data_IF_223971313113
#
_entry.id   IF_223971313113
#
_cell.length_a   1.000
_cell.length_b   1.000
_cell.length_c   1.000
_cell.angle_alpha   90.00
_cell.angle_beta   90.00
_cell.angle_gamma   90.00
#
_symmetry.space_group_name_H-M   'P 1'
#
loop_
_entity.id
_entity.type
_entity.pdbx_description
1 polymer ?
#
# COMPACT_ATOMS: atom_id res chain seq x y z
N UNK A 1 8.89 25.03 8.80
CA UNK A 1 8.04 24.11 8.80
C UNK A 1 6.98 24.46 7.63
N UNK A 2 7.13 23.82 6.07
CA UNK A 2 6.40 24.51 4.93
C UNK A 2 5.42 23.44 5.10
N UNK A 3 4.15 24.08 4.79
CA UNK A 3 2.38 23.37 5.27
C UNK A 3 2.42 23.09 3.98
N UNK A 4 1.91 22.42 3.17
CA UNK A 4 1.01 22.37 1.96
C UNK A 4 -0.19 22.08 2.26
N UNK A 5 -1.25 22.95 1.71
CA UNK A 5 -2.53 22.81 1.57
C UNK A 5 -3.16 21.51 0.56
N UNK A 6 -4.72 21.25 0.72
CA UNK A 6 -5.33 20.19 0.06
C UNK A 6 -6.21 21.30 -0.66
N UNK A 7 -6.38 21.34 -1.79
CA UNK A 7 -7.11 22.03 -2.75
C UNK A 7 -7.92 21.11 -3.32
N UNK A 8 -8.06 19.86 -3.64
CA UNK A 8 -9.13 19.00 -3.66
C UNK A 8 -8.69 17.40 -3.27
N UNK A 9 -9.95 16.99 -2.41
CA UNK A 9 -10.27 15.29 -2.18
C UNK A 9 -11.27 14.73 -2.89
N UNK A 10 -11.10 14.07 -4.01
CA UNK A 10 -11.44 13.07 -4.70
C UNK A 10 -11.74 11.37 -4.77
N UNK A 11 -12.82 11.45 -4.01
CA UNK A 11 -13.34 10.40 -3.95
C UNK A 11 -13.16 9.11 -4.73
N UNK A 12 -13.28 7.68 -4.61
CA UNK A 12 -14.08 6.81 -5.94
C UNK A 12 -15.64 7.22 -6.02
N UNK A 13 -15.87 7.28 -7.17
CA UNK A 13 -17.60 7.20 -6.65
C UNK A 13 -18.25 6.56 -6.55
N UNK A 14 -17.68 5.28 -6.78
CA UNK A 14 -18.55 3.65 -6.20
C UNK A 14 -17.97 3.21 -4.45
N UNK A 15 -17.68 4.56 -3.66
CA UNK A 15 -17.25 4.32 -2.77
C UNK A 15 -18.23 3.53 -1.95
N UNK A 16 -18.13 2.72 -1.30
CA UNK A 16 -19.37 2.07 -0.18
C UNK A 16 -19.19 1.51 1.15
N UNK A 17 -19.62 2.63 2.13
CA UNK A 17 -19.51 2.73 3.23
C UNK A 17 -19.75 1.80 4.34
N UNK A 18 -20.45 0.59 3.91
CA UNK A 18 -21.15 -0.09 4.62
C UNK A 18 -19.91 -1.34 4.21
N UNK A 19 -19.90 -1.88 2.77
CA UNK A 19 -18.62 -2.68 3.04
C UNK A 19 -17.11 -2.45 2.85
N UNK A 20 -16.89 -0.82 2.90
CA UNK A 20 -15.85 -0.38 2.91
C UNK A 20 -15.14 -1.19 1.01
N UNK A 21 -15.87 -0.95 0.13
CA UNK A 21 -15.42 -1.39 -1.00
C UNK A 21 -15.00 0.41 -1.63
N UNK A 22 -13.84 0.04 -2.56
CA UNK A 22 -13.42 0.90 -3.74
C UNK A 22 -13.07 1.75 -2.53
N UNK A 23 -12.38 2.00 -1.24
CA UNK A 23 -11.91 2.62 -0.54
C UNK A 23 -10.76 3.37 -0.85
N UNK A 24 -10.66 4.29 -1.68
CA UNK A 24 -9.65 5.20 -1.96
C UNK A 24 -9.60 6.74 -2.30
N UNK A 25 -8.94 7.01 -2.44
CA UNK A 25 -9.20 8.06 -2.64
C UNK A 25 -7.68 9.41 -2.94
N UNK A 26 -7.96 10.22 -3.81
CA UNK A 26 -6.78 10.99 -4.59
C UNK A 26 -6.89 12.46 -3.62
N UNK A 27 -5.93 12.97 -3.15
CA UNK A 27 -5.40 14.54 -2.64
C UNK A 27 -4.75 15.57 -3.69
N UNK A 28 -5.62 16.40 -3.97
CA UNK A 28 -4.46 17.27 -5.02
C UNK A 28 -3.98 18.43 -4.48
N UNK A 29 -2.69 18.58 -3.57
CA UNK A 29 -2.23 19.70 -3.23
C UNK A 29 -2.57 20.94 -3.69
N UNK A 30 -2.87 22.10 -3.34
CA UNK A 30 -2.94 23.48 -3.85
C UNK A 30 -1.61 24.25 -4.33
N UNK A 31 -0.42 23.35 -4.13
CA UNK A 31 0.35 23.99 -5.06
C UNK A 31 1.87 22.54 -5.21
N UNK A 32 2.42 22.41 -6.22
CA UNK A 32 3.72 21.91 -6.45
C UNK A 32 4.51 21.78 -5.13
N UNK A 33 4.99 20.61 -4.68
CA UNK A 33 5.58 20.67 -2.98
C UNK A 33 6.78 21.59 -4.00
N UNK A 34 7.99 22.65 -3.29
CA UNK A 34 9.02 22.98 -3.45
C UNK A 34 10.00 22.69 -2.60
N UNK A 35 10.77 22.19 -3.31
CA UNK A 35 11.87 21.50 -2.47
C UNK A 35 13.44 22.20 -2.94
N UNK A 36 14.02 22.06 -1.28
CA UNK A 36 15.74 23.13 -1.45
C UNK A 36 16.58 22.14 -2.70
N UNK A 37 16.48 23.57 -3.43
CA UNK A 37 17.22 22.90 -4.87
C UNK A 37 18.85 22.77 -4.50
N UNK A 38 19.56 23.28 -3.59
CA UNK A 38 20.61 22.79 -3.33
C UNK A 38 20.74 20.76 -2.56
N UNK A 39 19.46 20.41 -1.95
CA UNK A 39 19.25 19.27 -1.40
C UNK A 39 18.35 18.47 -2.64
N UNK A 40 18.61 18.84 -4.29
CA UNK A 40 17.31 18.09 -4.61
C UNK A 40 18.21 17.00 -5.66
N UNK A 41 17.61 15.64 -5.82
CA UNK A 41 17.80 15.10 -7.07
C UNK A 41 16.80 15.07 -8.18
N UNK A 42 16.61 14.17 -9.03
CA UNK A 42 15.60 14.20 -10.16
C UNK A 42 15.45 13.13 -10.74
N UNK A 43 14.45 12.41 -11.03
CA UNK A 43 13.66 11.03 -11.28
C UNK A 43 12.94 11.38 -12.68
N UNK A 44 13.50 11.24 -14.03
CA UNK A 44 12.36 10.81 -15.20
C UNK A 44 11.32 10.16 -14.78
N UNK A 45 10.03 10.14 -14.99
CA UNK A 45 9.01 9.39 -14.94
C UNK A 45 8.16 9.94 -16.43
N UNK A 46 8.91 9.04 -18.03
CA UNK A 46 8.43 9.30 -18.73
C UNK A 46 7.44 9.19 -18.94
N UNK A 47 5.87 9.63 -19.53
CA UNK A 47 4.50 9.44 -19.94
C UNK A 47 3.54 9.62 -18.88
N UNK A 48 4.31 10.51 -17.61
CA UNK A 48 3.31 10.63 -16.45
C UNK A 48 3.35 12.44 -16.13
N UNK A 49 4.49 11.99 -15.21
CA UNK A 49 4.17 13.72 -14.80
C UNK A 49 6.24 14.30 -15.45
N UNK A 50 6.63 13.52 -16.35
CA UNK A 50 7.95 14.09 -16.48
C UNK A 50 8.98 14.01 -15.50
N UNK A 51 9.62 15.34 -15.19
CA UNK A 51 10.77 15.26 -14.26
C UNK A 51 10.38 15.42 -12.97
N UNK A 52 10.42 14.97 -11.69
CA UNK A 52 10.28 14.88 -10.78
C UNK A 52 10.86 15.11 -9.83
N UNK A 53 11.22 16.24 -8.82
CA UNK A 53 12.46 16.62 -8.07
C UNK A 53 11.96 16.22 -6.64
N UNK A 54 12.99 15.15 -5.91
CA UNK A 54 12.98 14.77 -4.73
C UNK A 54 14.60 15.22 -4.08
N UNK A 55 13.67 15.13 -2.47
CA UNK A 55 15.37 15.01 -1.26
C UNK A 55 15.12 13.64 -1.05
N UNK A 56 16.26 13.77 0.25
CA UNK A 56 16.41 12.59 1.30
C UNK A 56 15.45 12.31 1.93
N UNK A 57 14.06 13.33 2.04
CA UNK A 57 12.99 12.99 3.17
C UNK A 57 11.80 13.39 2.93
N UNK A 58 12.15 13.30 1.26
CA UNK A 58 10.27 14.11 0.30
C UNK A 58 10.91 13.33 -0.63
N UNK A 59 10.20 11.99 -1.00
CA UNK A 59 10.53 11.04 -2.56
C UNK A 59 9.14 10.76 -2.56
N UNK A 60 8.74 10.57 -3.93
CA UNK A 60 7.53 9.77 -4.35
C UNK A 60 7.78 8.16 -4.20
N UNK A 61 6.46 7.20 -4.03
CA UNK A 61 6.92 5.62 -3.84
C UNK A 61 6.41 5.42 -5.69
N UNK A 62 6.98 4.49 -6.07
CA UNK A 62 6.13 3.51 -7.52
C UNK A 62 5.07 3.11 -7.09
N UNK A 63 4.34 3.20 -8.23
CA UNK A 63 2.88 2.34 -8.47
C UNK A 63 3.20 1.59 -9.45
N UNK A 64 2.15 0.35 -9.46
CA UNK A 64 2.02 -0.51 -10.49
C UNK A 64 1.18 0.09 -11.61
N UNK A 65 1.26 0.00 -13.06
CA UNK A 65 0.32 -0.19 -13.71
C UNK A 65 1.31 1.37 -14.96
N UNK A 66 2.48 1.73 -13.58
CA UNK A 66 2.54 3.07 -14.29
C UNK A 66 4.01 2.84 -15.79
N UNK A 67 3.87 3.49 -16.46
CA UNK A 67 4.65 3.78 -17.33
C UNK A 67 6.06 3.46 -17.14
N UNK A 68 7.40 2.57 -16.98
CA UNK A 68 8.66 2.61 -16.99
C UNK A 68 8.62 3.07 -14.77
N UNK A 69 7.97 2.95 -14.69
CA UNK A 69 7.97 2.49 -12.86
C UNK A 69 9.26 1.34 -12.65
N UNK A 70 9.51 1.93 -11.41
CA UNK A 70 10.62 0.60 -11.01
C UNK A 70 10.59 -1.14 -11.21
N UNK A 71 9.04 -1.17 -10.52
CA UNK A 71 8.93 -2.80 -10.88
C UNK A 71 8.87 -3.20 -12.51
N UNK A 72 8.80 -2.40 -13.59
CA UNK A 72 8.51 -3.07 -14.80
C UNK A 72 10.03 -3.18 -15.18
N UNK A 73 10.92 -2.40 -14.78
CA UNK A 73 12.17 -2.54 -15.00
C UNK A 73 12.88 -3.89 -14.29
N UNK A 74 12.43 -3.86 -12.90
CA UNK A 74 12.76 -5.27 -12.20
C UNK A 74 12.50 -6.45 -12.58
N UNK A 75 10.94 -6.71 -12.89
CA UNK A 75 10.42 -7.77 -13.57
C UNK A 75 11.39 -8.24 -14.97
N UNK A 76 11.61 -7.19 -15.83
CA UNK A 76 12.11 -6.85 -17.11
C UNK A 76 13.58 -7.98 -16.89
N UNK A 77 14.05 -7.47 -15.87
CA UNK A 77 15.94 -7.96 -15.60
C UNK A 77 15.10 -9.55 -15.04
N UNK A 78 14.26 -10.12 -14.23
CA UNK A 78 13.97 -11.03 -14.06
C UNK A 78 13.09 -11.78 -15.51
N UNK A 79 13.31 -11.35 -16.68
CA UNK A 79 12.78 -12.34 -17.38
C UNK A 79 11.13 -12.79 -17.48
N UNK A 80 10.72 -12.02 -16.50
CA UNK A 80 9.05 -11.72 -16.21
C UNK A 80 7.86 -11.12 -17.30
N UNK A 81 8.29 -9.98 -17.65
CA UNK A 81 7.75 -9.49 -18.51
C UNK A 81 8.38 -9.65 -20.16
N UNK A 82 7.93 -9.82 -21.38
CA UNK A 82 7.43 -10.64 -22.14
C UNK A 82 8.01 -9.41 -23.44
N UNK A 83 9.23 -8.89 -23.84
CA UNK A 83 9.83 -8.00 -24.72
C UNK A 83 8.36 -6.87 -25.16
N UNK A 84 7.53 -7.69 -26.24
CA UNK A 84 7.10 -7.03 -27.03
C UNK A 84 4.92 -6.89 -26.55
N UNK A 85 5.16 -6.72 -24.65
CA UNK A 85 4.16 -6.76 -24.02
C UNK A 85 3.47 -4.96 -23.90
N UNK A 86 2.38 -5.55 -23.95
CA UNK A 86 1.21 -3.62 -24.55
C UNK A 86 1.69 -3.45 -22.75
N UNK A 87 0.47 -2.32 -22.57
CA UNK A 87 0.87 -1.61 -21.32
C UNK A 87 -0.60 -2.59 -20.41
N UNK A 88 -1.28 -2.69 -20.88
CA UNK A 88 -2.12 -3.65 -20.20
C UNK A 88 -1.67 -4.99 -19.66
N UNK A 89 -0.93 -5.85 -20.10
CA UNK A 89 -0.29 -7.15 -20.45
C UNK A 89 0.93 -6.57 -19.40
N UNK A 90 1.29 -5.45 -19.18
CA UNK A 90 2.59 -4.91 -17.95
C UNK A 90 1.93 -5.06 -17.03
N UNK A 91 0.43 -4.30 -16.99
CA UNK A 91 -0.04 -4.10 -16.08
C UNK A 91 -0.77 -5.31 -14.97
N UNK A 92 -1.18 -6.21 -15.78
CA UNK A 92 -1.73 -7.45 -15.10
C UNK A 92 -0.47 -8.03 -14.69
N UNK A 93 0.58 -8.39 -15.56
CA UNK A 93 2.01 -9.66 -14.68
C UNK A 93 2.65 -8.10 -13.40
N UNK A 94 2.30 -7.02 -13.65
CA UNK A 94 2.53 -6.15 -12.10
C UNK A 94 1.69 -6.49 -11.00
N UNK A 95 0.29 -6.57 -11.22
CA UNK A 95 -0.16 -6.91 -10.06
C UNK A 95 -0.25 -8.16 -9.62
N UNK A 96 -0.26 -9.07 -10.82
CA UNK A 96 -0.04 -10.35 -10.08
C UNK A 96 1.24 -10.45 -9.67
N UNK A 97 2.38 -9.99 -9.87
CA UNK A 97 3.98 -9.93 -9.23
C UNK A 97 3.43 -9.50 -7.69
N UNK A 98 2.86 -8.25 -7.66
CA UNK A 98 2.95 -7.62 -6.27
C UNK A 98 2.15 -8.29 -5.24
N UNK A 99 0.84 -8.58 -5.82
CA UNK A 99 -0.36 -9.18 -4.84
C UNK A 99 -0.02 -10.62 -4.81
N UNK A 100 1.23 -11.56 -5.08
CA UNK A 100 1.71 -12.73 -5.17
C UNK A 100 1.90 -13.35 -3.99
N UNK A 101 0.61 -14.31 -3.21
CA UNK A 101 0.79 -14.56 -2.00
C UNK A 101 1.55 -16.10 -2.28
N UNK A 102 1.84 -16.81 -2.94
CA UNK A 102 2.24 -18.13 -3.19
C UNK A 102 4.54 -17.02 -2.94
N UNK A 103 4.82 -18.11 -2.31
CA UNK A 103 6.36 -18.15 -1.85
C UNK A 103 6.40 -16.93 -0.57
N UNK A 104 8.39 -17.18 -0.33
CA UNK A 104 8.84 -16.82 0.67
C UNK A 104 8.81 -15.37 0.60
N UNK A 105 8.83 -14.68 -0.61
CA UNK A 105 8.77 -13.17 -1.02
C UNK A 105 7.14 -12.46 -0.62
N UNK A 106 6.45 -13.27 -0.21
CA UNK A 106 4.86 -12.60 -0.11
C UNK A 106 4.90 -10.97 1.18
N UNK A 107 6.53 -11.06 1.51
CA UNK A 107 6.22 -9.83 2.78
C UNK A 107 6.14 -8.32 2.12
N UNK A 108 5.11 -7.89 3.22
CA UNK A 108 4.94 -6.21 2.51
C UNK A 108 5.19 -5.25 4.06
N UNK A 109 5.36 -4.08 4.12
CA UNK A 109 5.38 -2.70 5.14
C UNK A 109 4.43 -2.00 5.02
N UNK A 110 4.33 -2.22 6.36
CA UNK A 110 3.41 -0.92 6.70
C UNK A 110 3.72 0.10 7.69
N UNK A 111 3.93 1.64 7.63
CA UNK A 111 4.62 2.62 8.22
C UNK A 111 3.70 3.35 8.43
N UNK A 112 3.75 4.20 9.72
CA UNK A 112 2.43 5.17 10.54
C UNK A 112 2.94 5.03 11.83
N UNK A 113 2.33 6.59 12.42
CA UNK A 113 2.55 7.21 13.62
C UNK A 113 1.12 6.57 14.54
N UNK A 114 0.80 5.46 14.00
CA UNK A 114 -0.84 5.21 14.51
C UNK A 114 -0.68 4.55 15.94
N UNK A 115 -1.52 4.14 16.69
CA UNK A 115 -1.00 3.48 18.37
C UNK A 115 -0.36 2.54 18.00
N UNK A 116 0.25 2.27 19.27
CA UNK A 116 1.10 1.13 19.35
C UNK A 116 0.00 0.03 19.79
N UNK A 117 -1.06 -0.04 20.02
CA UNK A 117 -1.56 -0.98 20.89
C UNK A 117 -2.85 -0.80 20.70
N UNK A 118 -3.96 -1.75 20.58
CA UNK A 118 -5.81 -1.51 20.14
C UNK A 118 -6.14 -0.91 21.53
N UNK A 119 -6.99 0.44 20.69
CA UNK A 119 -7.80 1.63 21.45
C UNK A 119 -8.56 0.95 22.36
N UNK A 120 -8.32 1.42 23.49
CA UNK A 120 -9.10 1.11 24.67
C UNK A 120 -10.43 2.14 24.54
N UNK A 121 -11.87 1.88 24.72
CA UNK A 121 -12.78 2.81 24.92
C UNK A 121 -12.13 4.23 25.74
N UNK A 122 -11.44 3.98 26.61
CA UNK A 122 -11.10 5.21 27.69
C UNK A 122 -9.46 5.81 27.31
N UNK A 123 -9.03 5.06 25.91
CA UNK A 123 -7.94 5.80 25.44
C UNK A 123 -7.78 7.01 24.97
N UNK A 124 -7.35 8.52 25.61
CA UNK A 124 -7.25 9.89 25.56
C UNK A 124 -6.46 9.39 24.12
N UNK A 125 -6.25 10.93 23.03
CA UNK A 125 -6.02 11.20 21.66
C UNK A 125 -3.87 11.15 21.76
N UNK A 126 -3.55 11.15 23.06
CA UNK A 126 -2.05 11.46 23.13
C UNK A 126 -1.68 9.89 23.00
N UNK A 127 -2.24 8.45 22.73
CA UNK A 127 -1.59 7.59 22.55
C UNK A 127 -0.96 6.62 21.07
N UNK A 128 -1.24 7.60 20.20
CA UNK A 128 -0.21 7.66 19.10
C UNK A 128 1.27 7.48 19.11
N UNK A 129 1.80 7.02 18.16
CA UNK A 129 3.34 6.81 18.49
C UNK A 129 3.81 8.51 17.77
N UNK A 130 5.04 8.54 18.99
CA UNK A 130 5.43 10.52 18.34
C UNK A 130 6.83 10.11 17.43
N UNK A 131 7.00 8.81 17.31
CA UNK A 131 8.15 8.03 16.26
C UNK A 131 7.22 7.29 15.10
N UNK A 132 7.72 7.58 13.85
CA UNK A 132 7.21 6.80 12.61
C UNK A 132 7.63 5.11 13.11
N UNK A 133 7.08 4.51 12.98
CA UNK A 133 6.85 3.17 13.05
C UNK A 133 6.81 2.18 11.53
N UNK A 134 7.32 0.94 11.71
CA UNK A 134 7.15 -0.08 10.93
C UNK A 134 7.04 -1.03 11.27
N UNK A 135 5.81 -2.25 10.44
CA UNK A 135 5.77 -3.27 10.94
C UNK A 135 6.08 -4.13 9.54
N UNK A 136 6.28 -5.29 9.51
CA UNK A 136 6.11 -6.50 8.70
C UNK A 136 5.42 -7.16 8.59
N UNK A 137 4.55 -7.71 7.57
CA UNK A 137 3.29 -7.92 7.05
C UNK A 137 3.83 -8.92 6.00
N UNK A 138 3.06 -10.29 6.30
CA UNK A 138 2.78 -11.45 5.28
C UNK A 138 1.53 -11.30 4.94
N UNK A 139 1.48 -11.42 2.89
CA UNK A 139 -0.10 -11.09 2.35
C UNK A 139 -0.43 -13.02 2.38
N UNK A 140 -2.21 -12.74 3.31
CA UNK A 140 -2.44 -13.91 2.96
C UNK A 140 -3.61 -14.66 1.97
N UNK A 141 -3.78 -15.63 1.26
CA UNK A 141 -4.49 -15.93 0.30
C UNK A 141 -5.70 -15.41 0.64
N UNK A 142 -6.44 -14.90 -0.78
CA UNK A 142 -7.79 -13.97 -0.19
C UNK A 142 -9.32 -15.37 0.42
N UNK A 143 -8.79 -15.99 0.10
CA UNK A 143 -9.80 -17.49 0.63
C UNK A 143 -9.73 -17.43 2.39
N UNK A 144 -8.55 -17.74 2.31
CA UNK A 144 -8.04 -17.89 4.12
C UNK A 144 -8.82 -16.16 4.86
N UNK A 145 -8.60 -15.36 4.28
CA UNK A 145 -9.06 -13.49 4.49
C UNK A 145 -10.42 -13.82 4.40
N UNK A 146 -11.13 -14.03 3.86
CA UNK A 146 -12.33 -14.29 3.82
C UNK A 146 -12.94 -15.30 4.72
N UNK A 147 -12.51 -16.47 4.92
CA UNK A 147 -12.40 -16.88 6.57
C UNK A 147 -12.41 -16.23 7.43
N UNK A 148 -11.33 -15.63 7.87
CA UNK A 148 -10.96 -14.66 9.04
C UNK A 148 -12.31 -14.04 8.79
N UNK A 149 -12.60 -12.65 8.15
CA UNK A 149 -14.10 -11.89 8.13
C UNK A 149 -15.19 -12.32 8.19
N UNK A 150 -15.46 -13.41 7.84
CA UNK A 150 -16.64 -14.20 8.40
C UNK A 150 -16.93 -14.54 9.50
N UNK A 151 -15.77 -14.43 10.09
CA UNK A 151 -16.21 -14.45 11.99
C UNK A 151 -16.57 -13.70 12.14
N UNK A 152 -17.09 -12.21 11.71
CA UNK A 152 -17.34 -10.75 11.96
C UNK A 152 -18.25 -10.75 10.92
N UNK A 153 -18.64 -11.34 10.47
CA UNK A 153 -19.89 -11.26 9.82
C UNK A 153 -19.78 -9.61 8.27
N UNK A 154 -18.73 -9.83 8.28
CA UNK A 154 -18.44 -9.01 7.07
C UNK A 154 -17.34 -9.53 5.79
N UNK A 155 -18.34 -9.27 4.82
CA UNK A 155 -17.77 -9.99 3.48
C UNK A 155 -16.50 -9.15 2.79
N UNK A 156 -15.40 -9.95 2.80
CA UNK A 156 -14.41 -9.33 1.84
C UNK A 156 -14.51 -9.49 0.32
N UNK A 157 -14.00 -7.92 -0.27
CA UNK A 157 -14.82 -7.86 -1.71
C UNK A 157 -13.29 -8.94 -2.43
N UNK A 158 -13.61 -8.68 -4.08
CA UNK A 158 -12.21 -9.15 -4.37
C UNK A 158 -10.87 -7.82 -4.28
N UNK A 159 -11.35 -6.73 -4.15
CA UNK A 159 -10.72 -5.23 -4.61
C UNK A 159 -9.80 -5.27 -3.08
N UNK A 160 -9.92 -6.30 -2.06
CA UNK A 160 -9.39 -6.43 -0.65
C UNK A 160 -8.45 -7.39 -0.67
N UNK A 161 -7.11 -7.47 -0.10
CA UNK A 161 -6.59 -8.11 0.89
C UNK A 161 -5.54 -7.99 1.87
N UNK A 162 -5.22 -9.47 2.78
CA UNK A 162 -5.60 -9.23 4.11
C UNK A 162 -3.74 -9.80 4.26
N UNK A 163 -3.10 -9.03 5.73
CA UNK A 163 -1.94 -9.28 5.44
C UNK A 163 -2.07 -9.31 7.16
N UNK A 164 -1.97 -10.31 7.57
CA UNK A 164 -0.98 -10.45 9.36
C UNK A 164 -0.08 -10.54 9.71
N UNK A 165 0.59 -9.94 10.69
CA UNK A 165 2.13 -10.07 11.05
C UNK A 165 2.93 -11.32 10.36
N UNK A 166 4.25 -10.90 9.81
CA UNK A 166 4.82 -11.84 9.36
C UNK A 166 5.61 -12.87 10.64
N UNK A 167 5.68 -11.93 11.81
CA UNK A 167 6.14 -13.02 12.69
C UNK A 167 4.81 -14.24 13.20
N UNK A 168 5.57 -15.01 13.89
CA UNK A 168 4.75 -16.11 14.49
C UNK A 168 4.24 -16.01 15.93
N UNK A 169 5.18 -14.89 16.26
CA UNK A 169 4.94 -14.67 18.12
C UNK A 169 4.69 -13.48 18.37
N UNK A 170 4.89 -12.74 17.58
CA UNK A 170 4.92 -10.90 17.62
C UNK A 170 3.78 -10.48 16.46
N UNK A 171 2.80 -10.00 17.23
CA UNK A 171 1.83 -9.11 16.40
C UNK A 171 2.02 -7.98 15.88
N UNK A 172 1.59 -8.09 14.57
CA UNK A 172 2.07 -6.93 13.78
C UNK A 172 0.55 -6.35 13.07
N UNK A 173 0.57 -5.09 12.82
CA UNK A 173 -1.00 -4.51 12.40
C UNK A 173 -0.55 -3.16 12.04
N UNK A 174 -1.12 -2.59 11.06
CA UNK A 174 -1.35 -1.01 10.93
C UNK A 174 -2.88 -0.52 11.95
N UNK A 175 -2.53 0.45 12.65
CA UNK A 175 -3.38 0.45 13.88
C UNK A 175 -4.00 1.75 13.46
N UNK A 176 -5.35 1.65 14.00
CA UNK A 176 -6.11 3.25 14.51
C UNK A 176 -5.00 4.58 14.45
N UNK A 177 -4.81 5.18 13.17
CA UNK A 177 -4.01 6.33 12.86
C UNK A 177 -3.44 6.39 11.83
N UNK A 178 -3.32 4.89 11.28
CA UNK A 178 -2.72 4.31 9.81
C UNK A 178 -3.69 4.47 8.59
N UNK A 179 -4.59 4.87 9.11
CA UNK A 179 -5.47 4.94 7.75
C UNK A 179 -5.96 5.37 7.26
N UNK A 180 -5.68 4.76 5.15
CA UNK A 180 -4.77 5.72 4.37
C UNK A 180 -3.80 5.71 4.23
N UNK A 181 -2.64 5.07 4.97
CA UNK A 181 -1.37 4.79 5.12
C UNK A 181 -1.03 3.83 3.82
N UNK A 182 0.36 3.75 3.53
CA UNK A 182 0.40 2.71 2.52
C UNK A 182 0.85 1.47 2.71
N UNK A 183 0.04 0.31 2.15
CA UNK A 183 1.33 -1.19 2.11
C UNK A 183 2.15 -0.91 1.38
N UNK A 184 3.52 -1.16 0.99
CA UNK A 184 4.59 -1.04 0.70
C UNK A 184 5.70 -2.50 0.43
N UNK A 185 6.30 -2.57 -0.52
CA UNK A 185 6.51 -4.13 -0.70
C UNK A 185 8.11 -3.39 -1.46
N UNK A 186 9.34 -3.99 -0.90
CA UNK A 186 10.63 -3.86 -1.47
C UNK A 186 10.87 -5.01 -2.05
N UNK A 187 11.18 -4.35 -3.86
CA UNK A 187 11.98 -5.31 -4.42
C UNK A 187 13.35 -5.12 -4.62
N UNK A 188 13.92 -5.89 -3.96
CA UNK A 188 15.40 -5.96 -4.63
C UNK A 188 16.40 -6.83 -5.38
N UNK A 189 17.02 -5.94 -6.12
CA UNK A 189 17.81 -6.68 -7.26
C UNK A 189 19.60 -6.57 -6.89
N UNK A 190 19.66 -8.47 -6.76
CA UNK A 190 20.64 -8.76 -6.25
C UNK A 190 21.31 -8.13 -7.30
N UNK A 191 21.50 -8.45 -8.95
CA UNK A 191 22.39 -7.79 -9.32
C UNK A 191 22.80 -6.74 -10.16
N UNK A 192 21.50 -5.72 -9.91
CA UNK A 192 22.02 -4.48 -10.08
C UNK A 192 22.06 -3.32 -8.22
N UNK A 193 21.87 -3.59 -7.72
CA UNK A 193 21.89 -3.79 -6.05
C UNK A 193 21.03 -2.68 -5.41
N UNK A 194 20.14 -2.38 -6.19
CA UNK A 194 19.49 -1.68 -6.21
C UNK A 194 17.37 -1.93 -5.86
N UNK A 195 16.90 -0.93 -4.80
CA UNK A 195 15.89 -1.24 -4.33
C UNK A 195 14.55 -0.71 -5.22
N UNK A 196 13.41 -1.42 -5.35
CA UNK A 196 12.15 -1.30 -5.84
C UNK A 196 10.93 -0.96 -4.84
N UNK A 197 10.84 0.26 -4.06
CA UNK A 197 9.95 0.44 -2.97
C UNK A 197 8.40 0.80 -3.84
N UNK A 198 7.47 -0.65 -3.90
CA UNK A 198 6.10 -0.43 -5.12
C UNK A 198 5.34 -0.09 -3.66
N UNK A 199 4.18 0.88 -3.48
CA UNK A 199 3.08 0.79 -2.82
C UNK A 199 1.62 -0.24 -3.44
N UNK A 200 1.63 -1.30 -3.20
CA UNK A 200 0.62 -2.30 -3.28
C UNK A 200 -0.65 -2.16 -2.49
N UNK A 201 -0.78 -1.61 -1.62
CA UNK A 201 -2.30 -1.46 -1.00
C UNK A 201 -2.41 -0.37 0.12
N UNK A 202 -3.34 0.35 0.36
CA UNK A 202 -3.44 1.43 0.99
C UNK A 202 -4.43 0.91 2.49
N UNK A 203 -4.15 1.03 3.85
CA UNK A 203 -4.49 0.21 5.03
C UNK A 203 -6.27 1.14 5.34
N UNK A 204 -7.22 0.27 5.48
CA UNK A 204 -7.87 0.70 4.62
C UNK A 204 -9.18 0.20 6.53
N UNK A 205 -9.29 -1.01 7.11
CA UNK A 205 -9.51 -1.50 8.37
C UNK A 205 -9.08 -2.85 8.87
N UNK A 206 -9.38 -3.04 10.03
CA UNK A 206 -9.39 -4.24 10.52
C UNK A 206 -10.03 -4.81 11.92
N UNK A 207 -9.89 -5.89 12.50
CA UNK A 207 -10.45 -6.16 14.00
C UNK A 207 -9.36 -6.13 14.96
N UNK A 208 -9.35 -4.22 15.68
CA UNK A 208 -8.41 -4.54 16.28
C UNK A 208 -7.06 -4.31 15.76
N UNK A 209 -5.98 -4.75 16.96
CA UNK A 209 -4.20 -4.24 16.05
C UNK A 209 -3.50 -5.98 16.31
N UNK A 210 -3.44 -6.73 15.56
CA UNK A 210 -2.57 -8.09 15.45
C UNK A 210 -2.48 -8.99 16.52
N UNK A 211 -3.92 -8.86 16.96
CA UNK A 211 -4.27 -9.58 18.53
C UNK A 211 -4.41 -11.17 18.03
N UNK A 212 -3.93 -12.28 19.25
CA UNK A 212 -3.94 -13.50 18.11
C UNK A 212 -5.57 -13.80 18.38
N UNK A 213 -6.03 -14.29 17.60
CA UNK A 213 -7.59 -15.39 17.84
C UNK A 213 -7.14 -16.85 16.97
N UNK A 214 -8.79 -17.03 17.16
CA UNK A 214 -8.42 -18.78 16.24
C UNK A 214 -9.32 -18.67 15.05
N UNK A 215 -9.07 -19.16 14.07
CA UNK A 215 -9.35 -19.60 12.74
C UNK A 215 -9.64 -20.42 12.52
N UNK A 216 -10.48 -21.47 11.69
CA UNK A 216 -10.37 -22.86 11.69
C UNK A 216 -9.47 -23.83 12.24
N UNK A 217 -9.73 -23.71 13.86
CA UNK A 217 -8.62 -24.24 14.47
C UNK A 217 -7.43 -23.97 14.43
N UNK A 218 -6.86 -22.75 13.94
CA UNK A 218 -5.20 -22.14 13.93
C UNK A 218 -5.24 -21.13 14.31
N UNK A 219 -4.03 -21.06 15.87
CA UNK A 219 -4.18 -19.82 16.16
C UNK A 219 -3.60 -18.64 14.99
N UNK A 220 -3.64 -17.59 15.00
CA UNK A 220 -3.42 -16.98 13.95
C UNK A 220 -2.94 -15.04 14.47
N UNK A 221 -2.41 -14.22 14.28
CA UNK A 221 -2.59 -12.76 14.39
C UNK A 221 -3.47 -12.66 13.65
N UNK A 222 -5.06 -11.44 14.28
CA UNK A 222 -5.84 -11.11 13.01
C UNK A 222 -4.98 -9.63 12.35
N UNK A 223 -5.41 -10.44 10.84
CA UNK A 223 -4.61 -9.49 9.88
C UNK A 223 -5.27 -8.09 9.99
N UNK A 224 -4.53 -7.01 9.27
CA UNK A 224 -5.38 -5.39 8.35
C UNK A 224 -5.59 -5.75 6.98
N UNK A 225 -6.75 -5.22 7.03
CA UNK A 225 -7.41 -5.59 5.81
C UNK A 225 -6.85 -4.42 4.80
N UNK A 226 -6.25 -4.34 3.43
CA UNK A 226 -5.95 -3.27 2.57
C UNK A 226 -7.09 -3.27 1.52
N UNK A 227 -6.89 -2.31 0.71
CA UNK A 227 -7.40 -2.15 -0.70
C UNK A 227 -6.51 -2.42 -1.63
N UNK A 228 -6.28 -3.05 -2.56
CA UNK A 228 -5.64 -4.18 -3.42
C UNK A 228 -5.18 -2.47 -4.67
N UNK A 229 -4.53 -1.59 -4.29
CA UNK A 229 -3.95 -0.54 -5.17
C UNK A 229 -3.82 -0.65 -6.88
N UNK A 230 -3.17 -1.63 -7.23
CA UNK A 230 -3.57 -1.98 -8.68
C UNK A 230 -4.28 -2.51 -9.38
N UNK A 231 -5.57 -2.45 -8.87
CA UNK A 231 -6.94 -2.92 -9.41
C UNK A 231 -7.57 -1.24 -9.48
N UNK A 232 -7.27 -0.41 -9.06
CA UNK A 232 -7.87 1.11 -8.97
C UNK A 232 -6.60 1.94 -10.27
N UNK A 233 -5.58 1.30 -10.49
CA UNK A 233 -4.74 2.59 -11.23
C UNK A 233 -5.31 2.87 -12.43
N UNK A 234 -6.07 2.26 -13.02
CA UNK A 234 -6.92 2.59 -14.45
C UNK A 234 -7.97 3.84 -13.82
N UNK A 235 -8.40 3.84 -12.45
CA UNK A 235 -9.38 5.22 -11.98
C UNK A 235 -8.01 5.93 -11.90
N UNK A 236 -6.81 5.71 -10.93
CA UNK A 236 -5.93 6.67 -10.50
C UNK A 236 -5.71 7.58 -11.88
N UNK A 237 -5.01 6.92 -12.89
CA UNK A 237 -4.98 7.52 -13.95
C UNK A 237 -5.71 8.06 -14.86
N UNK A 238 -7.27 7.90 -15.32
CA UNK A 238 -7.91 8.74 -15.58
C UNK A 238 -8.30 10.35 -14.12
N UNK A 239 -7.93 9.95 -13.03
CA UNK A 239 -8.30 11.03 -12.02
C UNK A 239 -7.17 11.90 -12.36
N UNK A 240 -6.03 11.59 -12.41
CA UNK A 240 -4.56 12.68 -12.39
C UNK A 240 -4.74 13.25 -13.39
N UNK A 241 -5.50 13.00 -15.25
CA UNK A 241 -5.40 13.43 -16.03
C UNK A 241 -6.46 14.42 -16.26
N UNK A 242 -7.86 13.88 -15.41
CA UNK A 242 -8.65 14.93 -15.37
C UNK A 242 -8.82 16.33 -14.34
N UNK A 243 -7.75 16.19 -13.79
CA UNK A 243 -7.54 17.72 -11.99
C UNK A 243 -6.02 17.60 -12.19
#
# INVERSE_FOLDING_TARGET
MVVYNTEKIIYHPDFDDISLDNDIALVKLGQQVKLDPTKTSWINVPNTFGWVNFTDYIRPVCLPCMPNNCLNSYLRTKGRIPANSNQKQICDIETAAVLDVSNNQNIAVVTGFGHENERSHNDLKLNASATLKQGVLKLMPHATCRDFTNQWGTDLTQRMVCAPSANDTVGTDACKGDSGGPLIRELYDENTRKSCWIQMGIVSWGYGCGKKTMVNGVNRFRPGIFTKLPLFMAWVNQTMEAN
#
